data_IF_979861674006
#
_entry.id   IF_979861674006
#
_cell.length_a   1.000
_cell.length_b   1.000
_cell.length_c   1.000
_cell.angle_alpha   90.00
_cell.angle_beta   90.00
_cell.angle_gamma   90.00
#
_symmetry.space_group_name_H-M   'P 1'
#
loop_
_entity.id
_entity.type
_entity.pdbx_description
1 polymer ?
#
# COMPACT_ATOMS: atom_id res chain seq x y z
N UNK A 1 67.00 9.14 -53.66
CA UNK A 1 68.18 8.28 -53.20
C UNK A 1 67.63 6.95 -52.40
N UNK A 2 67.26 5.99 -52.14
CA UNK A 2 68.35 4.77 -52.78
C UNK A 2 69.62 4.79 -51.04
N UNK A 3 69.66 3.92 -50.82
CA UNK A 3 69.65 2.09 -50.64
C UNK A 3 69.99 1.86 -48.95
N UNK A 4 70.07 0.75 -48.95
CA UNK A 4 69.16 -0.26 -48.69
C UNK A 4 69.47 -1.19 -47.41
N UNK A 5 68.69 -2.39 -47.84
CA UNK A 5 68.17 -4.03 -46.52
C UNK A 5 69.72 -4.67 -46.85
N UNK A 6 69.84 -5.98 -46.36
CA UNK A 6 69.28 -6.88 -44.91
C UNK A 6 70.33 -6.84 -43.80
N UNK A 7 70.10 -7.52 -42.88
CA UNK A 7 70.35 -9.39 -42.85
C UNK A 7 69.14 -9.72 -41.59
N UNK A 8 69.84 -11.16 -41.47
CA UNK A 8 68.71 -12.27 -40.52
C UNK A 8 69.67 -13.56 -40.59
N UNK A 9 70.32 -13.48 -39.52
CA UNK A 9 70.73 -14.97 -38.58
C UNK A 9 69.76 -14.72 -37.12
N UNK A 10 69.11 -15.72 -36.67
CA UNK A 10 69.44 -17.32 -36.57
C UNK A 10 70.30 -17.09 -34.56
N UNK A 11 69.33 -18.35 -34.28
CA UNK A 11 70.04 -17.92 -32.43
C UNK A 11 68.42 -18.51 -31.57
N UNK A 12 68.13 -20.16 -31.95
CA UNK A 12 67.28 -20.21 -30.72
C UNK A 12 67.36 -21.27 -29.56
N UNK A 13 67.01 -21.01 -28.10
CA UNK A 13 66.75 -21.52 -27.51
C UNK A 13 65.93 -20.59 -25.92
N UNK A 14 65.72 -20.99 -25.10
CA UNK A 14 64.71 -22.02 -24.22
C UNK A 14 64.45 -21.95 -23.41
N UNK A 15 63.07 -22.92 -23.39
CA UNK A 15 61.84 -22.96 -22.14
C UNK A 15 62.43 -22.57 -20.47
N UNK A 16 61.82 -21.61 -20.30
CA UNK A 16 61.15 -22.31 -18.91
C UNK A 16 59.71 -22.03 -18.81
N UNK A 17 59.12 -22.49 -17.33
CA UNK A 17 57.40 -22.81 -17.29
C UNK A 17 56.46 -21.88 -16.90
N UNK A 18 55.59 -22.07 -17.11
CA UNK A 18 54.68 -21.28 -16.50
C UNK A 18 54.09 -20.81 -15.03
N UNK A 19 53.75 -19.93 -14.88
CA UNK A 19 52.84 -19.42 -13.69
C UNK A 19 51.55 -18.98 -13.73
N UNK A 20 50.34 -19.87 -14.52
CA UNK A 20 48.95 -19.17 -14.27
C UNK A 20 48.50 -19.26 -12.65
N UNK A 21 48.73 -18.05 -12.86
CA UNK A 21 48.10 -17.37 -11.12
C UNK A 21 46.74 -18.05 -11.11
N UNK A 22 45.77 -18.96 -10.57
CA UNK A 22 44.55 -19.12 -10.80
C UNK A 22 43.60 -17.64 -10.43
N UNK A 23 43.04 -16.66 -11.10
CA UNK A 23 42.01 -15.75 -10.78
C UNK A 23 41.05 -15.94 -10.09
N UNK A 24 41.60 -16.33 -8.58
CA UNK A 24 40.16 -16.30 -7.28
C UNK A 24 39.40 -16.02 -7.98
N UNK A 25 38.65 -16.21 -8.76
CA UNK A 25 36.67 -15.89 -8.44
C UNK A 25 36.02 -15.39 -7.66
N UNK A 26 35.64 -14.01 -6.93
CA UNK A 26 35.40 -14.17 -5.71
C UNK A 26 34.09 -14.89 -5.58
N UNK A 27 34.13 -15.10 -3.89
CA UNK A 27 33.96 -16.44 -3.35
C UNK A 27 32.04 -16.09 -3.96
N UNK A 28 31.38 -16.90 -4.23
CA UNK A 28 29.86 -16.96 -5.02
C UNK A 28 29.25 -16.89 -3.81
N UNK A 29 28.16 -16.24 -3.14
CA UNK A 29 27.34 -15.89 -1.91
C UNK A 29 26.53 -17.08 -1.91
N UNK A 30 27.12 -17.95 -0.87
CA UNK A 30 26.39 -19.07 -0.47
C UNK A 30 24.72 -18.71 -0.81
N UNK A 31 23.96 -19.25 -1.32
CA UNK A 31 22.95 -19.17 -1.23
C UNK A 31 21.98 -19.80 -0.12
N UNK A 32 22.22 -19.11 1.38
CA UNK A 32 21.56 -19.20 2.76
C UNK A 32 20.21 -19.07 2.51
N UNK A 33 19.69 -19.86 2.48
CA UNK A 33 17.94 -19.88 1.79
C UNK A 33 17.30 -19.61 3.32
N UNK A 34 16.82 -17.89 3.02
CA UNK A 34 15.35 -17.16 3.43
C UNK A 34 15.08 -17.61 5.26
N UNK A 35 15.81 -18.51 5.97
CA UNK A 35 15.46 -18.24 7.03
C UNK A 35 16.50 -17.71 7.99
N UNK A 36 16.18 -16.71 8.61
CA UNK A 36 16.63 -16.24 9.74
C UNK A 36 17.42 -17.17 11.02
N UNK A 37 18.26 -16.70 11.73
CA UNK A 37 18.82 -17.48 12.83
C UNK A 37 17.76 -17.86 13.49
N UNK A 38 17.54 -19.14 14.10
CA UNK A 38 16.88 -19.79 15.79
C UNK A 38 16.96 -18.58 17.18
N UNK A 39 18.25 -17.44 17.19
CA UNK A 39 18.03 -17.01 17.99
C UNK A 39 17.67 -15.60 17.86
N UNK A 40 17.17 -15.32 16.46
CA UNK A 40 17.00 -14.15 16.23
C UNK A 40 15.51 -13.06 16.96
N UNK A 41 14.91 -14.14 16.92
CA UNK A 41 13.22 -13.70 17.93
C UNK A 41 14.34 -13.57 19.45
N UNK A 42 14.91 -14.01 20.15
CA UNK A 42 15.48 -14.01 21.11
C UNK A 42 16.52 -12.67 21.41
N UNK A 43 17.18 -12.35 20.79
CA UNK A 43 18.23 -11.12 19.95
C UNK A 43 16.92 -9.74 19.71
N UNK A 44 16.19 -9.73 19.33
CA UNK A 44 15.35 -8.76 19.27
C UNK A 44 14.37 -8.13 20.88
N UNK A 45 14.20 -9.77 20.99
CA UNK A 45 13.76 -9.38 22.45
C UNK A 45 14.32 -8.82 23.45
N UNK A 46 15.55 -9.01 23.78
CA UNK A 46 17.08 -8.14 24.49
C UNK A 46 17.27 -7.09 24.24
N UNK A 47 17.10 -6.49 22.50
CA UNK A 47 17.03 -5.62 22.31
C UNK A 47 15.54 -4.64 22.63
N UNK A 48 14.45 -5.28 23.27
CA UNK A 48 13.59 -4.16 23.80
C UNK A 48 12.34 -3.68 22.79
N UNK A 49 12.35 -4.94 22.00
CA UNK A 49 11.12 -5.17 20.77
C UNK A 49 10.69 -6.36 21.04
N UNK A 50 9.21 -6.22 20.31
CA UNK A 50 8.28 -7.15 20.79
C UNK A 50 7.95 -8.43 19.85
N UNK A 51 9.05 -9.15 19.51
CA UNK A 51 8.72 -10.55 17.72
C UNK A 51 7.49 -11.34 18.46
N UNK A 52 6.83 -11.35 17.43
CA UNK A 52 5.99 -12.16 17.77
C UNK A 52 5.83 -13.32 16.15
N UNK A 53 5.07 -14.30 16.22
CA UNK A 53 5.79 -15.32 15.19
C UNK A 53 4.60 -14.86 13.97
N UNK A 54 5.08 -15.04 12.51
CA UNK A 54 4.23 -14.95 11.55
C UNK A 54 4.30 -16.20 10.70
N UNK A 55 2.60 -16.84 10.35
CA UNK A 55 2.80 -18.19 9.64
C UNK A 55 3.38 -17.80 8.01
N UNK A 56 4.00 -18.83 7.45
CA UNK A 56 4.77 -19.04 6.55
C UNK A 56 3.91 -18.11 5.35
N UNK A 57 4.32 -17.11 4.68
CA UNK A 57 3.19 -16.53 3.54
C UNK A 57 2.40 -15.86 4.08
N UNK A 58 2.25 -15.20 5.44
CA UNK A 58 1.25 -14.48 5.85
C UNK A 58 1.84 -13.12 5.80
N UNK A 59 0.84 -11.81 6.08
CA UNK A 59 1.19 -10.49 6.61
C UNK A 59 1.08 -10.16 8.27
N UNK A 60 0.02 -11.44 8.45
CA UNK A 60 -0.64 -10.99 10.16
C UNK A 60 0.07 -11.71 11.00
N UNK A 61 -0.49 -12.04 12.10
CA UNK A 61 -0.10 -13.00 12.96
C UNK A 61 -1.49 -13.90 12.73
N UNK A 62 -0.96 -15.13 13.09
CA UNK A 62 -2.41 -15.89 13.38
C UNK A 62 -3.14 -16.26 14.41
N UNK A 63 -2.16 -15.94 15.87
CA UNK A 63 -2.47 -16.27 17.05
C UNK A 63 -3.61 -15.27 17.60
N UNK A 64 -4.84 -15.56 18.40
CA UNK A 64 -5.72 -14.82 18.36
C UNK A 64 -5.61 -13.85 19.66
N UNK A 65 -4.58 -14.01 20.39
CA UNK A 65 -4.25 -13.07 21.22
C UNK A 65 -2.82 -12.13 21.18
N UNK A 66 -2.69 -12.44 20.17
CA UNK A 66 -1.23 -11.76 19.68
C UNK A 66 -1.07 -10.29 20.11
N UNK A 67 -2.19 -9.18 19.73
CA UNK A 67 -1.96 -7.81 20.44
C UNK A 67 -1.40 -7.62 21.75
N UNK A 68 -1.49 -9.01 22.74
CA UNK A 68 -0.98 -8.87 24.07
C UNK A 68 -0.37 -9.87 25.10
N UNK A 69 0.20 -10.79 23.78
CA UNK A 69 0.37 -11.98 23.89
C UNK A 69 2.00 -11.80 24.52
N UNK A 70 2.85 -12.52 25.57
CA UNK A 70 3.94 -12.23 26.41
C UNK A 70 4.86 -13.07 25.34
N UNK A 71 5.63 -11.91 24.53
CA UNK A 71 7.00 -11.72 23.75
C UNK A 71 8.00 -12.99 24.14
N UNK A 72 8.05 -13.01 25.63
CA UNK A 72 9.20 -13.58 26.78
C UNK A 72 8.48 -14.98 25.81
N UNK A 73 7.24 -15.66 26.41
CA UNK A 73 7.09 -16.56 26.02
C UNK A 73 7.16 -17.53 24.85
N UNK A 74 6.18 -16.57 24.10
CA UNK A 74 6.85 -16.83 22.35
C UNK A 74 7.87 -16.88 21.92
N UNK A 75 9.20 -16.18 22.27
CA UNK A 75 10.32 -17.03 22.28
C UNK A 75 10.86 -18.30 22.26
N UNK A 76 10.80 -18.95 23.50
CA UNK A 76 10.97 -19.88 23.72
C UNK A 76 10.38 -20.85 22.98
N UNK A 77 8.94 -20.79 22.38
CA UNK A 77 8.17 -21.43 21.68
C UNK A 77 7.98 -21.42 20.30
N UNK A 78 9.21 -20.74 19.93
CA UNK A 78 8.84 -20.24 18.15
C UNK A 78 8.91 -21.31 16.90
N UNK A 79 7.93 -20.79 16.58
CA UNK A 79 7.41 -22.00 15.23
C UNK A 79 7.88 -22.41 14.68
N UNK A 80 8.59 -23.60 14.05
CA UNK A 80 9.22 -23.59 12.85
C UNK A 80 8.77 -23.09 11.90
N UNK A 81 9.85 -22.50 10.68
CA UNK A 81 9.38 -21.93 9.41
C UNK A 81 8.65 -20.55 9.54
N UNK A 82 8.24 -19.85 11.09
CA UNK A 82 7.93 -18.78 11.13
C UNK A 82 8.67 -17.68 10.75
N UNK A 83 8.18 -16.70 10.00
CA UNK A 83 8.28 -15.33 10.09
C UNK A 83 8.46 -14.57 11.35
N UNK A 84 9.02 -13.77 11.77
CA UNK A 84 9.18 -12.61 12.58
C UNK A 84 8.12 -11.41 12.07
N UNK A 85 7.42 -11.05 13.26
CA UNK A 85 6.57 -9.80 13.24
C UNK A 85 7.16 -8.94 14.49
N UNK A 86 7.39 -7.65 13.96
CA UNK A 86 7.98 -6.87 15.33
C UNK A 86 5.84 -5.93 15.91
N UNK A 87 6.00 -6.35 17.09
CA UNK A 87 4.42 -5.61 17.46
C UNK A 87 5.06 -4.20 17.72
N UNK A 88 4.11 -3.28 17.39
CA UNK A 88 4.15 -1.66 17.42
C UNK A 88 3.56 -1.07 18.34
N UNK A 89 3.85 0.08 18.77
CA UNK A 89 3.29 0.56 20.32
C UNK A 89 4.43 1.20 21.08
N UNK A 90 5.62 0.16 21.41
CA UNK A 90 7.48 0.97 21.99
C UNK A 90 7.77 1.43 20.78
N UNK A 91 7.49 1.07 19.42
CA UNK A 91 8.56 1.83 18.30
C UNK A 91 7.17 1.69 17.54
N UNK A 92 7.10 2.89 16.61
CA UNK A 92 6.31 2.69 15.09
C UNK A 92 6.94 2.61 14.33
N UNK A 93 6.17 2.11 13.05
CA UNK A 93 6.53 2.09 11.73
C UNK A 93 5.49 2.94 11.23
N UNK A 94 6.27 3.96 9.97
CA UNK A 94 6.21 4.74 8.94
C UNK A 94 5.92 3.78 7.64
N UNK A 95 4.65 3.55 7.72
CA UNK A 95 4.77 2.30 6.25
C UNK A 95 3.95 2.92 5.27
N UNK A 96 4.89 3.13 4.02
CA UNK A 96 4.56 4.66 2.77
C UNK A 96 4.05 3.08 1.52
N UNK A 97 2.93 3.13 2.53
CA UNK A 97 1.82 2.49 0.64
C UNK A 97 1.55 2.98 -0.66
N UNK A 98 2.96 3.71 -1.02
CA UNK A 98 2.81 4.07 -2.15
C UNK A 98 3.23 2.84 -3.45
N UNK A 99 3.25 3.66 -4.80
CA UNK A 99 2.95 2.58 -5.84
C UNK A 99 4.01 3.22 -6.91
N UNK A 100 4.17 4.73 -6.55
CA UNK A 100 5.02 5.63 -7.37
C UNK A 100 6.62 5.96 -6.77
N UNK A 101 7.47 5.31 -7.56
CA UNK A 101 9.02 5.71 -7.01
C UNK A 101 9.12 7.07 -6.83
N UNK A 102 9.09 7.70 -7.83
CA UNK A 102 9.79 9.18 -7.15
C UNK A 102 8.85 9.69 -6.36
N UNK A 103 7.48 9.40 -6.21
CA UNK A 103 6.91 9.75 -4.96
C UNK A 103 7.47 9.14 -3.31
N UNK A 104 7.86 7.95 -3.39
CA UNK A 104 8.31 7.11 -2.41
C UNK A 104 9.83 7.99 -2.38
N UNK A 105 10.84 8.14 -3.24
CA UNK A 105 11.80 8.48 -3.10
C UNK A 105 12.12 9.82 -2.27
N UNK A 106 11.31 10.85 -2.87
CA UNK A 106 11.34 12.29 -2.67
C UNK A 106 10.68 11.94 -0.35
N UNK A 107 9.41 10.99 -0.49
CA UNK A 107 8.86 10.98 1.27
C UNK A 107 10.38 10.22 2.05
N UNK A 108 10.69 9.20 1.51
CA UNK A 108 12.00 8.39 2.18
C UNK A 108 13.25 9.57 2.43
N UNK A 109 13.37 10.77 1.79
CA UNK A 109 14.66 11.39 1.62
C UNK A 109 13.80 12.36 2.52
N UNK A 110 12.66 12.69 2.75
CA UNK A 110 12.16 13.70 4.24
C UNK A 110 11.83 13.19 5.48
N UNK A 111 11.99 11.44 5.24
CA UNK A 111 11.79 11.20 6.64
C UNK A 111 13.72 11.30 7.48
N UNK A 112 14.22 10.67 5.99
CA UNK A 112 15.90 10.73 6.16
C UNK A 112 16.56 12.36 7.29
N UNK A 113 15.92 13.59 6.57
CA UNK A 113 15.71 14.83 7.14
C UNK A 113 15.48 14.79 8.45
N UNK A 114 14.40 14.32 8.66
CA UNK A 114 13.19 15.37 9.49
C UNK A 114 13.52 13.89 11.26
N UNK A 115 13.65 12.97 10.99
CA UNK A 115 14.57 12.06 12.15
C UNK A 115 15.85 12.45 12.55
N UNK A 116 15.66 12.16 14.00
CA UNK A 116 17.33 12.57 14.08
C UNK A 116 18.22 11.79 14.34
N UNK A 117 17.89 10.17 13.34
CA UNK A 117 19.24 10.44 12.50
C UNK A 117 18.50 9.48 11.25
N UNK A 118 19.08 9.12 10.17
CA UNK A 118 18.56 8.38 9.44
C UNK A 118 18.04 7.02 9.64
N UNK A 119 16.57 6.85 9.01
CA UNK A 119 15.91 5.44 9.96
C UNK A 119 16.50 4.49 8.84
N UNK A 120 16.52 3.19 9.10
CA UNK A 120 16.59 1.83 7.93
C UNK A 120 15.22 1.96 7.39
N UNK A 121 15.28 1.67 6.26
CA UNK A 121 14.54 1.23 5.38
C UNK A 121 13.93 -0.58 5.36
N UNK A 122 12.62 -1.06 5.16
CA UNK A 122 12.94 -2.30 4.64
C UNK A 122 11.70 -2.35 3.32
N UNK A 123 11.78 -3.39 2.69
CA UNK A 123 11.32 -3.19 1.56
C UNK A 123 10.41 -4.55 1.65
N UNK A 124 9.26 -4.67 1.32
CA UNK A 124 8.42 -6.40 0.89
C UNK A 124 8.21 -6.37 -0.80
N UNK A 125 7.62 -5.35 -1.42
CA UNK A 125 7.29 -5.33 -2.65
C UNK A 125 7.63 -3.46 -2.66
N UNK A 126 8.89 -3.49 -3.94
CA UNK A 126 9.09 -2.01 -4.08
C UNK A 126 7.82 -1.72 -5.27
N UNK A 127 7.62 -0.35 -4.94
CA UNK A 127 8.40 0.80 -4.90
C UNK A 127 8.29 1.08 -3.32
N UNK A 128 7.38 0.33 -2.48
CA UNK A 128 6.75 0.75 -0.76
C UNK A 128 7.72 0.08 -0.03
N UNK A 129 7.96 0.97 0.97
CA UNK A 129 9.46 1.15 2.52
C UNK A 129 8.23 1.40 3.38
N UNK A 130 8.99 0.77 4.31
CA UNK A 130 8.69 0.74 5.77
C UNK A 130 9.78 1.14 6.72
N UNK A 131 9.54 2.29 7.22
CA UNK A 131 10.49 3.23 8.43
C UNK A 131 9.95 2.91 9.82
N UNK A 132 11.44 1.88 10.63
CA UNK A 132 11.15 1.64 12.10
C UNK A 132 11.44 3.24 12.69
N UNK A 133 11.10 3.82 13.57
CA UNK A 133 11.31 5.04 14.56
C UNK A 133 10.64 5.41 15.52
N UNK A 134 11.00 5.58 16.75
CA UNK A 134 10.43 6.18 18.19
C UNK A 134 9.04 7.57 17.74
N UNK A 135 8.51 7.31 18.37
CA UNK A 135 7.65 8.63 18.43
C UNK A 135 6.76 8.08 19.61
N UNK A 136 6.42 8.78 20.64
CA UNK A 136 6.26 8.58 22.00
C UNK A 136 5.12 9.01 21.98
N UNK A 137 4.48 10.24 21.32
CA UNK A 137 3.18 10.61 20.75
C UNK A 137 2.14 10.01 20.33
N UNK A 138 2.07 9.30 19.70
CA UNK A 138 1.72 8.19 18.81
C UNK A 138 1.07 7.21 19.36
N UNK A 139 -0.33 6.83 20.55
CA UNK A 139 -0.87 6.15 20.93
C UNK A 139 -1.21 4.70 20.05
N UNK A 140 -2.13 5.55 19.18
CA UNK A 140 -2.55 4.50 17.96
C UNK A 140 -2.38 4.86 16.57
N UNK A 141 -2.87 3.99 15.74
CA UNK A 141 -2.60 4.12 13.75
C UNK A 141 -2.92 5.52 13.52
N UNK A 142 -2.25 6.44 13.10
CA UNK A 142 -2.84 7.35 11.98
C UNK A 142 -2.41 6.72 10.93
N UNK A 143 -2.83 7.89 9.92
CA UNK A 143 -2.50 7.88 8.38
C UNK A 143 -2.98 9.07 7.41
N UNK A 144 -2.16 9.13 6.73
CA UNK A 144 -2.41 10.31 5.83
C UNK A 144 -4.19 10.24 4.83
N UNK A 145 -4.10 11.39 4.05
CA UNK A 145 -5.19 11.10 3.28
C UNK A 145 -5.30 9.90 2.19
N UNK A 146 -6.09 8.93 1.97
CA UNK A 146 -5.76 8.15 0.45
C UNK A 146 -5.73 8.79 -0.73
N UNK A 147 -4.85 8.43 -1.30
CA UNK A 147 -5.11 9.11 -2.53
C UNK A 147 -5.01 7.78 -3.99
N UNK A 148 -6.16 8.30 -4.89
CA UNK A 148 -6.10 7.16 -6.09
C UNK A 148 -5.53 7.88 -7.19
N UNK A 149 -4.00 7.34 -7.96
CA UNK A 149 -3.54 7.56 -8.91
C UNK A 149 -4.32 7.67 -10.26
N UNK A 150 -3.86 8.02 -11.38
CA UNK A 150 -4.34 7.53 -12.76
C UNK A 150 -4.79 6.29 -13.12
N UNK A 151 -4.16 5.39 -12.86
CA UNK A 151 -4.21 3.99 -12.95
C UNK A 151 -5.12 3.27 -12.26
N UNK A 152 -6.08 3.89 -10.57
CA UNK A 152 -6.73 2.97 -10.08
C UNK A 152 -6.19 3.10 -8.53
N UNK A 153 -4.91 2.86 -8.55
CA UNK A 153 -3.68 2.20 -7.58
C UNK A 153 -4.30 3.37 -6.68
N UNK A 154 -4.58 2.95 -5.07
CA UNK A 154 -4.92 3.89 -3.89
C UNK A 154 -3.32 3.82 -2.89
N UNK A 155 -3.04 4.74 -3.13
CA UNK A 155 -1.81 5.08 -2.27
C UNK A 155 -1.80 5.98 -1.13
N UNK A 156 -1.15 5.75 -0.15
CA UNK A 156 -1.64 6.24 1.62
C UNK A 156 0.04 5.85 2.40
N UNK A 157 0.15 6.99 3.49
CA UNK A 157 1.54 6.56 4.13
C UNK A 157 0.49 6.23 5.76
N UNK A 158 0.66 4.91 6.30
CA UNK A 158 0.40 4.96 7.70
C UNK A 158 1.21 4.89 8.54
N UNK A 159 1.66 4.96 9.90
CA UNK A 159 2.20 5.24 11.03
C UNK A 159 1.52 4.23 12.09
N UNK A 160 1.97 3.25 11.74
CA UNK A 160 1.63 1.99 12.53
C UNK A 160 1.65 2.22 14.55
N UNK A 161 1.05 1.98 15.18
CA UNK A 161 0.99 1.83 16.94
C UNK A 161 0.71 0.71 17.38
N UNK A 162 -0.12 0.95 18.71
CA UNK A 162 -0.41 0.09 19.70
C UNK A 162 -1.51 -1.09 19.16
N UNK A 163 -1.47 -1.85 19.08
CA UNK A 163 -1.78 -3.31 18.13
C UNK A 163 -2.18 -3.30 16.99
N UNK A 164 -1.08 -2.52 16.51
CA UNK A 164 -0.33 -2.96 14.66
C UNK A 164 1.10 -4.04 15.18
N UNK A 165 1.30 -4.15 13.60
CA UNK A 165 2.80 -4.78 13.80
C UNK A 165 2.95 -4.92 12.14
N UNK A 166 4.70 -5.09 11.99
CA UNK A 166 4.53 -5.28 10.99
C UNK A 166 5.68 -6.52 10.70
N UNK A 167 5.95 -7.16 9.56
CA UNK A 167 6.67 -8.68 9.40
C UNK A 167 8.05 -7.96 9.05
N UNK A 168 9.00 -7.99 10.01
CA UNK A 168 10.13 -7.68 9.81
C UNK A 168 11.32 -8.81 9.22
N UNK A 169 11.12 -9.65 9.45
CA UNK A 169 11.61 -10.96 8.25
C UNK A 169 10.81 -11.75 7.78
N UNK A 170 10.75 -12.63 7.19
CA UNK A 170 9.42 -13.32 6.26
C UNK A 170 9.88 -13.59 4.70
N UNK A 171 8.82 -14.50 3.85
CA UNK A 171 8.67 -14.55 2.83
C UNK A 171 7.56 -13.24 2.22
N UNK A 172 7.21 -12.15 1.81
CA UNK A 172 6.20 -11.54 1.27
C UNK A 172 5.28 -12.30 0.57
N UNK A 173 4.33 -12.61 0.51
CA UNK A 173 3.05 -13.36 -0.03
C UNK A 173 2.90 -13.08 -2.09
N UNK A 174 3.10 -11.85 -1.95
CA UNK A 174 2.67 -11.85 -3.10
C UNK A 174 4.09 -11.51 -4.15
N UNK A 175 4.98 -10.96 -3.76
CA UNK A 175 6.42 -11.25 -4.13
C UNK A 175 7.53 -12.86 -4.28
N UNK A 176 7.18 -13.57 -3.37
CA UNK A 176 7.88 -14.99 -3.06
C UNK A 176 9.22 -14.38 -2.55
N UNK A 177 9.15 -13.52 -2.08
CA UNK A 177 10.78 -13.14 -1.51
C UNK A 177 10.82 -12.77 -0.15
N UNK A 178 11.93 -12.82 0.09
CA UNK A 178 12.57 -12.30 1.32
C UNK A 178 11.80 -11.31 1.72
N UNK A 179 11.76 -10.33 2.88
CA UNK A 179 11.74 -8.87 2.82
C UNK A 179 13.15 -8.23 3.79
N UNK A 180 13.76 -7.37 2.58
CA UNK A 180 15.01 -7.18 2.80
C UNK A 180 15.20 -5.86 3.54
N UNK A 181 16.25 -4.78 4.60
CA UNK A 181 16.48 -4.21 4.87
C UNK A 181 17.64 -3.12 4.28
N UNK A 182 17.74 -1.88 4.28
CA UNK A 182 19.07 -1.30 4.18
C UNK A 182 20.30 -1.45 4.90
N UNK A 183 20.08 -2.42 6.12
CA UNK A 183 21.44 -2.52 7.21
C UNK A 183 20.40 -3.15 8.19
N UNK A 184 21.41 -3.69 9.33
CA UNK A 184 21.30 -4.72 10.18
C UNK A 184 20.30 -3.86 11.22
N UNK A 185 19.11 -4.05 11.18
CA UNK A 185 18.27 -3.67 13.21
C UNK A 185 18.63 -4.21 14.01
N UNK A 186 19.26 -5.28 13.76
CA UNK A 186 20.14 -5.70 15.44
C UNK A 186 21.11 -4.36 15.80
N UNK A 187 21.62 -3.46 14.99
CA UNK A 187 22.37 -3.04 15.28
C UNK A 187 22.04 -1.62 15.17
N UNK A 188 20.75 -1.15 14.69
CA UNK A 188 20.29 0.15 14.48
C UNK A 188 19.78 0.72 15.66
N UNK A 189 20.69 2.00 16.38
CA UNK A 189 19.49 2.27 17.17
C UNK A 189 17.97 3.19 16.33
N UNK A 190 16.90 3.11 16.64
CA UNK A 190 16.18 3.56 15.82
C UNK A 190 16.10 5.25 16.24
N UNK A 191 15.57 5.70 15.37
CA UNK A 191 15.66 7.51 15.49
C UNK A 191 14.78 7.73 15.75
N UNK A 192 14.43 8.79 16.74
CA UNK A 192 13.01 9.94 17.01
C UNK A 192 12.65 10.62 15.90
N UNK A 193 11.37 10.59 16.25
CA UNK A 193 10.36 11.71 15.12
C UNK A 193 9.19 12.17 15.73
N UNK A 194 9.27 13.65 16.10
CA UNK A 194 7.72 13.94 16.98
C UNK A 194 6.27 14.00 15.56
N UNK A 195 5.15 13.37 16.30
CA UNK A 195 4.05 13.96 15.85
C UNK A 195 3.71 15.11 14.79
N UNK A 196 4.20 15.97 14.92
CA UNK A 196 4.54 17.37 14.21
C UNK A 196 5.46 17.29 12.93
N UNK A 197 6.72 16.50 12.71
CA UNK A 197 7.14 16.55 11.81
C UNK A 197 6.64 14.92 10.80
N UNK A 198 5.77 13.97 11.47
CA UNK A 198 5.12 12.94 10.81
C UNK A 198 4.04 13.47 9.96
N UNK A 199 3.04 14.52 10.29
CA UNK A 199 2.34 15.45 9.76
C UNK A 199 2.71 16.22 8.46
N UNK A 200 4.44 16.87 8.82
CA UNK A 200 4.84 17.44 7.55
C UNK A 200 4.90 16.32 5.99
N UNK A 201 5.23 15.12 7.04
CA UNK A 201 5.01 13.85 5.93
C UNK A 201 4.02 13.52 5.20
N UNK A 202 3.05 13.39 5.96
CA UNK A 202 1.62 13.65 5.20
C UNK A 202 1.26 14.77 4.29
N UNK A 203 1.18 15.92 4.72
CA UNK A 203 1.12 16.91 3.56
C UNK A 203 2.02 17.38 2.72
N UNK A 204 3.40 16.69 2.59
CA UNK A 204 4.05 16.25 1.29
C UNK A 204 3.78 15.19 0.63
N UNK A 205 3.08 14.34 1.25
CA UNK A 205 2.13 13.38 0.05
C UNK A 205 1.21 14.33 -0.51
N UNK A 206 0.18 14.71 0.08
CA UNK A 206 -0.68 15.52 -0.09
C UNK A 206 -0.41 16.50 -1.12
N UNK A 207 1.12 17.57 -1.34
CA UNK A 207 1.63 18.26 -2.53
C UNK A 207 1.87 17.58 -3.55
N UNK A 208 2.64 16.30 -3.47
CA UNK A 208 3.12 15.72 -4.29
C UNK A 208 1.74 15.13 -5.43
N UNK A 209 1.01 14.30 -4.42
CA UNK A 209 -0.24 13.67 -5.05
C UNK A 209 -1.15 14.87 -6.25
N UNK A 210 -1.42 15.74 -5.23
CA UNK A 210 -2.51 17.02 -6.11
C UNK A 210 -1.76 17.32 -7.20
N UNK A 211 -0.47 17.52 -7.32
CA UNK A 211 0.32 18.25 -8.04
C UNK A 211 0.61 16.91 -9.78
N UNK A 212 0.56 15.22 -9.14
CA UNK A 212 0.78 14.23 -10.00
C UNK A 212 -1.25 14.45 -10.15
N UNK A 213 -2.23 15.15 -9.97
CA UNK A 213 -3.44 14.82 -10.51
C UNK A 213 -4.55 14.02 -10.08
N UNK A 214 -3.58 13.29 -8.74
CA UNK A 214 -4.21 11.63 -8.33
C UNK A 214 -5.68 12.65 -7.24
N UNK A 215 -6.76 11.53 -7.30
CA UNK A 215 -8.07 12.28 -6.75
C UNK A 215 -7.67 11.75 -4.97
N UNK A 216 -8.25 12.33 -4.54
CA UNK A 216 -8.08 12.72 -3.05
C UNK A 216 -9.47 11.86 -2.31
N UNK A 217 -9.44 10.57 -2.18
CA UNK A 217 -10.25 9.56 -1.65
C UNK A 217 -11.32 9.89 -0.33
N UNK A 218 -9.93 10.52 0.32
CA UNK A 218 -10.40 10.84 2.10
C UNK A 218 -11.32 12.12 1.79
N UNK A 219 -11.28 13.00 1.30
CA UNK A 219 -12.10 14.50 1.05
C UNK A 219 -13.40 13.79 0.39
N UNK A 220 -13.32 12.98 -0.55
CA UNK A 220 -14.32 12.21 -1.67
C UNK A 220 -15.24 11.72 -0.35
N UNK A 221 -14.76 10.95 0.59
CA UNK A 221 -15.55 9.88 1.77
C UNK A 221 -16.36 10.92 2.46
N UNK A 222 -15.51 12.12 2.84
CA UNK A 222 -16.47 12.72 3.58
C UNK A 222 -16.96 13.69 3.18
N UNK A 223 -17.07 14.16 1.50
CA UNK A 223 -18.11 14.86 1.16
C UNK A 223 -19.81 13.59 1.16
N UNK A 224 -19.34 12.71 0.32
CA UNK A 224 -20.25 11.72 0.18
C UNK A 224 -21.06 11.63 1.87
N UNK A 225 -20.06 11.35 3.02
CA UNK A 225 -20.81 11.41 4.07
C UNK A 225 -21.22 12.58 4.68
N UNK A 226 -21.26 13.55 4.54
CA UNK A 226 -21.75 15.17 4.44
C UNK A 226 -23.37 15.18 3.65
N UNK A 227 -23.04 14.59 2.05
CA UNK A 227 -24.42 14.17 1.20
C UNK A 227 -25.75 13.31 1.98
N UNK A 228 -24.69 12.60 2.18
CA UNK A 228 -25.72 10.98 3.09
C UNK A 228 -26.61 11.66 4.81
N UNK A 229 -25.60 12.46 5.21
CA UNK A 229 -26.14 13.24 6.52
C UNK A 229 -27.14 14.45 6.38
N UNK A 230 -26.96 15.26 5.19
CA UNK A 230 -27.90 15.89 4.78
C UNK A 230 -28.93 15.53 3.80
N UNK A 231 -29.16 14.37 3.44
CA UNK A 231 -30.42 14.13 3.10
C UNK A 231 -31.29 13.40 4.57
N UNK A 232 -32.22 14.38 4.83
CA UNK A 232 -33.44 13.76 5.28
C UNK A 232 -33.58 12.71 5.25
N UNK A 233 -34.43 12.23 6.61
CA UNK A 233 -35.10 10.68 5.86
C UNK A 233 -35.87 10.81 5.00
N UNK A 234 -36.16 10.09 4.06
CA UNK A 234 -36.95 10.21 2.54
C UNK A 234 -38.53 10.30 3.30
N UNK A 235 -39.40 11.19 3.42
CA UNK A 235 -40.56 11.29 4.03
C UNK A 235 -40.71 10.42 3.43
N UNK A 236 -42.14 10.11 3.74
CA UNK A 236 -43.58 9.37 3.49
C UNK A 236 -44.25 10.02 2.26
N UNK A 237 -43.45 10.26 0.93
CA UNK A 237 -43.74 10.93 0.07
C UNK A 237 -43.74 9.66 -1.02
N UNK A 238 -44.80 9.85 -2.03
CA UNK A 238 -45.47 8.79 -3.29
C UNK A 238 -44.27 9.24 -4.38
N UNK A 239 -43.20 9.65 -4.20
CA UNK A 239 -42.12 10.38 -5.29
C UNK A 239 -41.23 9.09 -6.09
N UNK A 240 -41.89 8.94 -7.22
CA UNK A 240 -41.11 7.74 -7.91
C UNK A 240 -39.75 7.51 -7.38
N UNK A 241 -38.83 8.23 -7.73
CA UNK A 241 -37.65 8.06 -7.00
C UNK A 241 -36.99 7.71 -5.84
N UNK A 242 -38.12 8.48 -4.82
CA UNK A 242 -37.64 8.16 -3.47
C UNK A 242 -38.39 6.98 -3.12
N UNK A 243 -39.78 6.41 -3.77
CA UNK A 243 -40.08 4.90 -3.99
C UNK A 243 -38.63 4.36 -4.20
N UNK A 244 -38.30 4.22 -5.54
CA UNK A 244 -37.44 3.44 -5.96
C UNK A 244 -35.97 3.47 -5.18
N UNK A 245 -35.29 4.40 -4.59
CA UNK A 245 -34.49 4.68 -3.87
C UNK A 245 -34.54 3.39 -2.68
N UNK A 246 -35.66 3.42 -1.83
CA UNK A 246 -35.93 2.17 -0.95
C UNK A 246 -36.77 1.00 -1.22
N UNK A 247 -36.49 0.64 -2.73
CA UNK A 247 -37.32 -0.43 -2.98
C UNK A 247 -35.84 -1.39 -3.72
N UNK A 248 -34.84 -0.42 -3.92
CA UNK A 248 -34.10 -1.01 -5.04
C UNK A 248 -32.34 -0.35 -4.52
N UNK A 249 -31.66 -1.41 -3.82
CA UNK A 249 -30.00 -1.52 -3.12
C UNK A 249 -29.26 -0.35 -4.60
N UNK A 250 -28.59 -0.04 -4.25
CA UNK A 250 -27.19 1.13 -5.20
C UNK A 250 -26.20 -0.32 -5.61
N UNK A 251 -25.95 -0.99 -4.57
CA UNK A 251 -25.48 -1.95 -5.18
C UNK A 251 -26.02 -3.41 -6.64
N UNK A 252 -27.48 -3.25 -6.21
CA UNK A 252 -28.40 -4.24 -7.47
C UNK A 252 -28.19 -3.16 -9.15
N UNK A 253 -28.12 -1.54 -8.42
CA UNK A 253 -28.15 -0.94 -9.25
C UNK A 253 -26.82 -0.97 -10.31
N UNK A 254 -25.71 -0.93 -9.72
CA UNK A 254 -24.28 -0.88 -9.96
C UNK A 254 -23.95 -1.86 -10.67
N UNK A 255 -24.47 -2.98 -10.47
CA UNK A 255 -24.22 -4.77 -10.75
C UNK A 255 -24.99 -4.65 -12.21
N UNK A 256 -26.66 -3.96 -12.01
CA UNK A 256 -26.94 -3.88 -13.35
C UNK A 256 -26.57 -3.60 -14.69
N UNK A 257 -25.92 -2.10 -14.86
CA UNK A 257 -25.17 -1.69 -15.08
C UNK A 257 -22.90 -1.61 -15.71
N UNK A 258 -23.21 -2.79 -14.91
CA UNK A 258 -21.86 -3.96 -15.02
C UNK A 258 -20.51 -3.35 -14.22
N UNK A 259 -20.95 -2.16 -13.13
CA UNK A 259 -19.93 -1.79 -12.19
C UNK A 259 -19.75 -3.12 -11.79
N UNK A 260 -18.01 -3.10 -11.09
CA UNK A 260 -17.56 -4.43 -10.34
C UNK A 260 -17.41 -3.84 -9.23
N UNK A 261 -17.28 -4.68 -8.22
CA UNK A 261 -16.87 -4.46 -6.66
C UNK A 261 -15.38 -4.84 -7.25
N UNK A 262 -14.43 -3.74 -6.24
CA UNK A 262 -12.93 -3.80 -6.70
C UNK A 262 -12.10 -4.28 -5.31
N UNK A 263 -12.99 -3.54 -4.06
CA UNK A 263 -12.33 -3.93 -2.41
C UNK A 263 -13.01 -3.10 -1.70
N UNK A 264 -13.33 -3.79 -0.39
CA UNK A 264 -14.35 -2.88 0.46
C UNK A 264 -15.64 -2.12 -0.14
N UNK A 265 -15.44 -0.91 -0.01
CA UNK A 265 -16.74 0.03 -0.42
C UNK A 265 -16.40 0.40 -2.28
N UNK A 266 -15.04 0.29 -2.34
CA UNK A 266 -14.70 0.77 -3.89
C UNK A 266 -15.65 -0.21 -4.80
N UNK A 267 -15.13 0.48 -6.11
CA UNK A 267 -15.76 0.18 -7.12
C UNK A 267 -15.57 0.26 -8.39
N UNK A 268 -15.15 -0.22 -9.48
CA UNK A 268 -14.58 0.09 -11.14
C UNK A 268 -16.03 -0.05 -11.97
N UNK A 269 -16.05 0.76 -12.84
CA UNK A 269 -16.25 1.59 -13.66
C UNK A 269 -16.46 0.59 -14.93
N UNK A 270 -17.80 0.00 -15.61
CA UNK A 270 -17.45 -0.54 -17.03
C UNK A 270 -16.79 -0.01 -17.71
N UNK A 271 -16.26 -0.94 -18.58
CA UNK A 271 -15.20 -0.85 -19.72
C UNK A 271 -13.60 -0.08 -18.86
N UNK A 272 -13.96 -0.45 -17.49
CA UNK A 272 -12.18 -0.22 -16.90
C UNK A 272 -12.06 -1.88 -16.35
N UNK A 273 -10.69 -1.78 -16.95
CA UNK A 273 -10.43 -3.23 -16.24
C UNK A 273 -9.94 -3.69 -14.84
N UNK A 274 -9.65 -2.40 -14.24
CA UNK A 274 -8.94 -3.04 -12.75
C UNK A 274 -8.96 -1.67 -12.00
N UNK A 275 -9.06 -1.45 -10.83
CA UNK A 275 -8.61 -0.24 -9.74
C UNK A 275 -9.95 0.58 -9.61
N UNK A 276 -9.67 1.53 -8.72
CA UNK A 276 -10.48 2.27 -8.18
C UNK A 276 -11.28 3.66 -9.33
N UNK A 277 -12.93 3.51 -9.33
CA UNK A 277 -13.29 4.63 -10.04
C UNK A 277 -14.65 4.81 -9.45
N UNK A 278 -15.14 4.58 -8.34
CA UNK A 278 -16.25 5.13 -7.69
C UNK A 278 -16.45 4.41 -6.21
N UNK A 279 -16.97 5.27 -5.07
CA UNK A 279 -17.01 4.37 -4.08
C UNK A 279 -18.27 4.23 -3.45
N UNK A 280 -18.81 3.48 -3.20
CA UNK A 280 -20.91 3.41 -2.43
C UNK A 280 -20.40 3.67 -0.99
N UNK A 281 -21.11 4.46 -0.15
CA UNK A 281 -21.43 4.81 1.23
C UNK A 281 -23.08 4.96 1.48
N UNK A 282 -23.37 3.93 2.24
CA UNK A 282 -24.79 3.82 2.14
C UNK A 282 -25.34 3.81 1.03
N UNK A 283 -26.45 4.20 0.31
CA UNK A 283 -27.03 4.67 -0.64
C UNK A 283 -26.45 5.37 -2.11
N UNK A 284 -25.53 5.62 -1.69
CA UNK A 284 -24.71 6.95 -2.53
C UNK A 284 -23.72 6.21 -2.94
N UNK A 285 -23.25 6.35 -4.71
CA UNK A 285 -22.09 5.94 -5.04
C UNK A 285 -21.60 7.92 -5.29
N UNK A 286 -20.43 8.05 -4.50
CA UNK A 286 -19.09 8.99 -4.81
C UNK A 286 -18.47 8.63 -6.10
N UNK A 287 -18.79 9.07 -7.23
CA UNK A 287 -18.34 8.29 -8.47
C UNK A 287 -16.86 9.46 -8.83
N UNK A 288 -15.42 9.03 -8.71
CA UNK A 288 -14.43 9.26 -9.07
C UNK A 288 -13.34 10.32 -10.64
N UNK A 289 -13.50 9.16 -10.92
CA UNK A 289 -13.48 9.56 -12.76
C UNK A 289 -15.11 9.03 -13.29
N UNK A 290 -15.00 10.31 -14.62
CA UNK A 290 -15.93 10.59 -15.51
C UNK A 290 -16.33 9.07 -16.02
N UNK A 291 -17.46 8.97 -15.58
CA UNK A 291 -18.55 7.54 -16.56
C UNK A 291 -19.26 8.31 -17.90
N UNK A 292 -19.28 7.00 -18.68
CA UNK A 292 -19.80 7.82 -19.79
C UNK A 292 -21.27 8.82 -19.46
N UNK A 293 -22.16 8.68 -18.53
CA UNK A 293 -23.10 9.10 -18.19
C UNK A 293 -22.99 9.82 -16.83
N UNK A 294 -21.97 9.18 -15.93
CA UNK A 294 -22.00 9.84 -14.29
C UNK A 294 -20.99 10.86 -14.28
N UNK A 295 -20.79 12.08 -13.79
CA UNK A 295 -20.15 12.82 -13.35
C UNK A 295 -19.16 12.54 -12.29
N UNK A 296 -18.18 13.03 -13.04
CA UNK A 296 -17.14 13.14 -12.02
C UNK A 296 -16.98 13.77 -10.53
N UNK A 297 -16.34 13.74 -9.43
CA UNK A 297 -16.29 13.76 -8.53
C UNK A 297 -18.18 14.38 -7.82
N UNK A 298 -18.58 13.66 -7.92
CA UNK A 298 -19.79 13.68 -7.22
C UNK A 298 -20.74 12.51 -6.71
N UNK A 299 -21.88 12.94 -5.94
CA UNK A 299 -22.73 11.71 -5.55
C UNK A 299 -23.61 11.06 -6.39
N UNK A 300 -24.17 9.86 -6.55
CA UNK A 300 -25.41 9.72 -7.28
C UNK A 300 -26.34 8.76 -6.30
N UNK A 301 -27.17 8.63 -5.99
CA UNK A 301 -28.15 7.51 -5.93
C UNK A 301 -28.56 6.90 -6.72
N UNK A 302 -29.19 5.87 -6.38
CA UNK A 302 -29.77 4.69 -7.09
C UNK A 302 -31.10 4.77 -8.34
N UNK A 303 -31.84 5.81 -8.13
CA UNK A 303 -32.68 6.48 -8.86
C UNK A 303 -31.58 7.62 -9.87
N UNK A 304 -31.09 8.09 -9.64
CA UNK A 304 -30.06 9.33 -10.66
C UNK A 304 -28.69 8.74 -11.39
N UNK A 305 -28.73 7.35 -10.81
CA UNK A 305 -27.69 6.36 -11.71
C UNK A 305 -28.63 5.80 -12.62
N UNK A 306 -30.03 5.39 -12.05
CA UNK A 306 -30.90 4.93 -13.27
C UNK A 306 -31.09 5.69 -14.72
N UNK A 307 -31.92 7.00 -13.82
CA UNK A 307 -31.83 8.26 -14.57
C UNK A 307 -30.61 8.86 -16.00
N UNK A 308 -29.68 8.17 -15.48
CA UNK A 308 -28.44 8.67 -16.04
C UNK A 308 -28.34 7.53 -17.11
N UNK A 309 -28.06 6.60 -17.18
CA UNK A 309 -27.62 5.43 -17.95
C UNK A 309 -29.35 4.88 -18.98
N UNK A 310 -30.41 4.88 -18.22
CA UNK A 310 -31.75 5.26 -19.47
C UNK A 310 -32.38 6.15 -20.01
N UNK A 311 -32.54 7.37 -19.57
CA UNK A 311 -32.63 8.27 -20.16
C UNK A 311 -32.07 9.99 -19.84
N UNK A 312 -30.79 9.45 -20.10
CA UNK A 312 -29.56 10.76 -20.26
C UNK A 312 -29.28 11.74 -19.09
N UNK A 313 -30.12 11.45 -17.67
CA UNK A 313 -29.95 12.25 -16.66
C UNK A 313 -31.54 13.12 -16.46
N UNK A 314 -32.53 12.79 -17.18
CA UNK A 314 -33.91 12.93 -17.20
C UNK A 314 -34.41 12.36 -16.62
N UNK A 315 -34.54 13.23 -14.89
CA UNK A 315 -35.19 12.66 -13.86
C UNK A 315 -36.65 12.67 -13.95
N UNK A 316 -37.59 13.07 -15.10
CA UNK A 316 -38.78 13.30 -15.01
C UNK A 316 -39.41 12.62 -16.25
N UNK A 317 -38.32 12.09 -17.08
CA UNK A 317 -38.85 10.77 -18.06
C UNK A 317 -38.92 9.85 -17.46
N UNK A 318 -37.45 9.35 -16.18
CA UNK A 318 -37.18 8.25 -15.85
C UNK A 318 -38.42 7.83 -14.60
N UNK A 319 -38.63 9.39 -13.71
CA UNK A 319 -40.06 9.38 -13.15
C UNK A 319 -41.16 8.83 -14.00
N UNK A 320 -41.39 8.71 -14.93
CA UNK A 320 -43.10 8.59 -15.60
C UNK A 320 -42.54 7.32 -16.21
N UNK A 321 -41.60 6.24 -16.66
CA UNK A 321 -41.30 4.85 -16.78
C UNK A 321 -41.72 3.92 -15.48
N UNK A 322 -41.40 4.75 -14.85
CA UNK A 322 -41.44 3.75 -13.50
C UNK A 322 -42.39 3.60 -13.06
N UNK A 323 -43.39 4.48 -13.41
CA UNK A 323 -44.90 4.07 -13.00
C UNK A 323 -45.83 3.19 -14.07
N UNK A 324 -45.12 3.31 -15.20
CA UNK A 324 -45.72 2.42 -16.30
C UNK A 324 -45.58 1.32 -16.04
N UNK A 325 -44.29 0.80 -15.39
CA UNK A 325 -43.92 -0.53 -15.49
C UNK A 325 -44.78 -1.40 -14.21
N UNK A 326 -45.37 -0.96 -13.30
CA UNK A 326 -46.42 -0.97 -12.08
C UNK A 326 -47.59 -0.96 -12.61
N UNK A 327 -48.11 -0.99 -13.65
CA UNK A 327 -49.46 -0.97 -14.15
C UNK A 327 -49.77 -1.82 -15.12
N UNK A 328 -48.58 -2.38 -15.49
CA UNK A 328 -48.49 -3.83 -16.55
C UNK A 328 -48.41 -4.98 -16.24
#
# INVERSE_FOLDING_TARGET
>A
MQKETPDRREGNQGLDHGSRHPESSPPKAKSQGDRHSPSLPHQLLALGFEPIPIAPSQKYPTLNDWPTADCAELVQHWPANHGIGLRTGKIVAVDVDVYDADVVDQLVNLLRFMCSAAPLTRIGQPPKVLCPVLCPEIKTKISSNKWCDQHGVINQIEVLSHGQQFVAYGIHPVTGKPYQWDGDLLRHELPTISRSLLQEVFDHLDKLAAKSGWVNLTAAENQAKKVVAARRPQTSGDAPGAIYNRSVTIVTVLEHYGWKKYREHHWTRPGKASGVSGSVFGDILWCFSSSPCLSANAAHDAFEIVSRYEFGGDKSACAKALRQEVAA
#
